data_IF_590434720535
#
_entry.id   IF_590434720535
#
_cell.length_a   1.000
_cell.length_b   1.000
_cell.length_c   1.000
_cell.angle_alpha   90.00
_cell.angle_beta   90.00
_cell.angle_gamma   90.00
#
_symmetry.space_group_name_H-M   'P 1'
#
loop_
_entity.id
_entity.type
_entity.pdbx_description
1 polymer ?
#
# COMPACT_ATOMS: atom_id res chain seq x y z
N UNK A 1 9.42 -0.46 -10.57
CA UNK A 1 8.96 -1.20 -9.46
C UNK A 1 7.99 -1.16 -8.50
N UNK A 2 7.77 -1.80 -7.16
CA UNK A 2 7.16 -1.52 -6.19
C UNK A 2 7.92 -1.21 -4.97
N UNK A 3 7.09 -0.08 -3.85
CA UNK A 3 7.97 0.00 -2.68
C UNK A 3 8.59 -0.93 -2.52
N UNK A 4 10.37 -0.94 -1.74
CA UNK A 4 10.70 -1.50 -0.89
C UNK A 4 9.49 -1.78 0.52
N UNK A 5 10.03 -3.13 0.95
CA UNK A 5 9.27 -3.79 2.42
C UNK A 5 9.61 -4.91 3.05
N UNK A 6 10.06 -4.85 4.43
CA UNK A 6 10.58 -5.84 5.26
C UNK A 6 9.23 -7.11 5.03
N UNK A 7 10.18 -8.29 5.38
CA UNK A 7 9.53 -9.21 5.47
C UNK A 7 8.67 -9.44 6.83
N UNK A 8 8.28 -9.61 7.48
CA UNK A 8 7.59 -10.12 8.66
C UNK A 8 8.83 -10.36 10.10
N UNK A 9 9.44 -11.63 9.45
CA UNK A 9 10.54 -12.01 10.05
C UNK A 9 11.77 -10.64 10.44
N UNK A 10 12.45 -10.03 8.84
CA UNK A 10 12.81 -9.00 9.44
C UNK A 10 12.40 -8.15 10.17
N UNK A 11 11.35 -7.82 10.22
CA UNK A 11 10.35 -6.60 11.02
C UNK A 11 10.42 -6.88 12.67
N UNK A 12 10.58 -8.50 12.50
CA UNK A 12 9.74 -8.36 14.47
C UNK A 12 11.74 -8.94 15.12
N UNK A 13 11.97 -9.68 13.96
CA UNK A 13 13.83 -10.51 14.67
C UNK A 13 14.41 -9.08 14.09
N UNK A 14 14.82 -8.64 13.34
CA UNK A 14 16.11 -7.59 12.89
C UNK A 14 15.92 -6.55 13.36
N UNK A 15 14.50 -5.61 12.97
CA UNK A 15 14.23 -4.11 13.09
C UNK A 15 13.80 -4.68 14.86
N UNK A 16 13.32 -5.07 15.33
CA UNK A 16 12.57 -5.50 17.09
C UNK A 16 11.41 -4.56 16.53
N UNK A 17 10.60 -4.17 15.60
CA UNK A 17 9.63 -3.14 15.00
C UNK A 17 8.32 -4.19 15.41
N UNK A 18 7.55 -3.54 15.91
CA UNK A 18 5.58 -4.76 16.29
C UNK A 18 5.15 -4.52 15.35
N UNK A 19 4.89 -5.43 14.65
CA UNK A 19 3.87 -5.41 13.51
C UNK A 19 2.53 -4.05 14.16
N UNK A 20 2.29 -3.41 12.67
CA UNK A 20 1.21 -2.93 12.75
C UNK A 20 -0.23 -3.26 12.23
N UNK A 21 -1.29 -2.68 12.90
CA UNK A 21 -2.51 -3.02 12.08
C UNK A 21 -2.26 -2.93 10.36
N UNK A 22 -3.05 -3.68 9.74
CA UNK A 22 -3.33 -3.76 7.84
C UNK A 22 -3.34 -2.31 7.78
N UNK A 23 -3.97 -1.28 8.13
CA UNK A 23 -4.25 -0.32 8.05
C UNK A 23 -2.83 0.87 7.66
N UNK A 24 -1.79 0.10 8.46
CA UNK A 24 -0.76 0.42 7.80
C UNK A 24 0.13 0.07 6.90
N UNK A 25 0.89 -0.09 6.00
CA UNK A 25 1.69 -0.63 5.27
C UNK A 25 2.80 -0.83 5.79
N UNK A 26 3.52 -2.16 5.95
CA UNK A 26 5.10 -2.26 6.26
C UNK A 26 6.32 -1.08 5.09
N UNK A 27 5.70 -0.47 4.27
CA UNK A 27 6.46 -0.30 3.15
C UNK A 27 6.26 1.32 3.70
N UNK A 28 5.21 1.57 4.08
CA UNK A 28 4.93 3.20 4.60
C UNK A 28 5.76 3.30 6.28
N UNK A 29 6.44 2.56 6.94
CA UNK A 29 6.98 2.42 7.85
C UNK A 29 7.89 3.54 8.06
N UNK A 30 8.33 4.31 8.95
CA UNK A 30 9.54 5.40 9.37
C UNK A 30 10.45 4.64 10.38
N UNK A 31 11.42 4.01 8.77
CA UNK A 31 12.34 3.57 9.91
C UNK A 31 13.86 3.71 8.78
N UNK A 32 14.99 3.88 9.15
CA UNK A 32 16.06 4.68 8.28
C UNK A 32 16.42 3.64 7.22
N UNK A 33 16.43 1.88 7.31
CA UNK A 33 16.71 1.04 6.32
C UNK A 33 15.47 1.12 5.49
N UNK A 34 14.46 1.38 6.18
CA UNK A 34 13.31 0.80 5.32
C UNK A 34 13.16 2.40 4.00
N UNK A 35 13.17 3.21 4.45
CA UNK A 35 13.45 4.50 4.13
C UNK A 35 14.31 4.41 2.61
N UNK A 36 15.96 4.04 3.17
CA UNK A 36 16.85 3.77 2.22
C UNK A 36 16.99 2.54 1.34
N UNK A 37 15.86 1.57 1.58
CA UNK A 37 15.32 0.30 0.71
C UNK A 37 14.74 0.89 -0.75
N UNK A 38 13.42 1.54 0.29
CA UNK A 38 12.31 2.30 -1.18
C UNK A 38 13.27 3.47 -1.89
N UNK A 39 13.95 4.15 -1.01
CA UNK A 39 14.81 5.10 -2.45
C UNK A 39 15.96 4.36 -3.35
N UNK A 40 16.61 3.51 -2.87
CA UNK A 40 17.20 2.58 -3.43
C UNK A 40 16.33 1.56 -4.59
N UNK A 41 15.27 1.32 -4.47
CA UNK A 41 14.72 0.45 -5.17
C UNK A 41 13.37 1.50 -5.82
N UNK A 42 13.11 2.68 -5.72
CA UNK A 42 12.19 3.74 -6.80
C UNK A 42 12.67 3.50 -8.29
N UNK A 43 13.76 3.73 -8.86
CA UNK A 43 14.23 3.84 -10.24
C UNK A 43 14.84 2.40 -10.37
N UNK A 44 14.46 1.76 -11.41
CA UNK A 44 14.39 0.54 -11.91
C UNK A 44 15.83 0.66 -12.80
N UNK A 45 16.43 1.86 -13.12
CA UNK A 45 17.92 2.04 -14.02
C UNK A 45 18.70 2.29 -12.95
N UNK A 46 18.95 2.48 -11.49
CA UNK A 46 19.83 2.32 -10.60
C UNK A 46 20.74 0.93 -10.43
N UNK A 47 21.85 1.46 -10.59
CA UNK A 47 22.43 0.08 -10.59
C UNK A 47 22.41 -0.40 -8.88
N UNK A 48 22.29 -1.77 -8.38
CA UNK A 48 22.08 -2.03 -7.55
C UNK A 48 23.51 -3.10 -6.95
N UNK A 49 24.24 -3.20 -6.12
CA UNK A 49 25.34 -3.70 -5.97
C UNK A 49 24.95 -4.74 -4.76
N UNK A 50 25.38 -6.00 -5.78
CA UNK A 50 25.28 -7.77 -5.47
C UNK A 50 25.83 -7.56 -4.08
N UNK A 51 25.28 -8.84 -3.06
CA UNK A 51 26.01 -9.46 -2.14
C UNK A 51 26.89 -10.52 -2.93
N UNK A 52 27.55 -11.18 -3.44
CA UNK A 52 28.45 -11.82 -3.84
C UNK A 52 28.99 -13.14 -3.24
N UNK A 53 28.73 -13.34 -1.82
CA UNK A 53 28.98 -14.68 -1.24
C UNK A 53 27.80 -15.09 -0.95
N UNK A 54 26.08 -14.73 -1.13
CA UNK A 54 25.12 -15.68 -1.10
C UNK A 54 25.45 -16.18 -2.71
N UNK A 55 25.05 -16.95 -3.54
CA UNK A 55 25.03 -18.42 -4.40
C UNK A 55 23.75 -19.01 -5.02
N UNK A 56 23.26 -18.91 -3.83
CA UNK A 56 21.13 -19.73 -4.37
C UNK A 56 20.34 -18.83 -4.51
N UNK A 57 20.58 -17.22 -4.58
CA UNK A 57 19.48 -16.17 -5.00
C UNK A 57 20.52 -14.71 -4.92
N UNK A 58 19.59 -13.85 -5.87
CA UNK A 58 20.20 -12.75 -6.33
C UNK A 58 19.70 -11.66 -4.91
N UNK A 59 20.89 -11.16 -4.60
CA UNK A 59 20.64 -10.39 -2.92
C UNK A 59 21.22 -9.08 -3.53
N UNK A 60 20.69 -8.02 -2.97
CA UNK A 60 20.88 -6.44 -3.00
C UNK A 60 21.66 -5.81 -1.88
N UNK A 61 22.95 -5.04 -1.70
CA UNK A 61 23.07 -4.72 -0.82
C UNK A 61 22.04 -2.99 -0.39
N UNK A 62 21.41 -2.46 0.46
CA UNK A 62 21.26 -1.44 1.23
C UNK A 62 21.85 -1.09 2.17
N UNK A 63 22.48 0.27 1.99
CA UNK A 63 23.61 0.61 3.34
C UNK A 63 23.08 2.13 3.67
N UNK A 64 22.73 2.65 4.73
CA UNK A 64 22.59 3.92 5.57
C UNK A 64 22.87 4.30 6.86
N UNK A 65 23.47 5.20 6.91
CA UNK A 65 24.68 5.06 8.25
C UNK A 65 25.08 3.91 8.93
N UNK A 66 24.84 3.35 10.22
CA UNK A 66 25.54 2.11 10.77
C UNK A 66 24.17 1.16 9.95
N UNK A 67 23.14 1.32 9.60
CA UNK A 67 22.52 -0.20 9.19
C UNK A 67 22.56 -0.76 7.39
N UNK A 68 22.69 -1.94 7.62
CA UNK A 68 22.98 -2.94 6.85
C UNK A 68 21.87 -3.65 6.29
N UNK A 69 21.24 -3.87 5.28
CA UNK A 69 20.54 -4.44 4.69
C UNK A 69 20.84 -5.67 3.20
N UNK A 70 19.80 -6.65 3.03
CA UNK A 70 19.52 -7.38 2.22
C UNK A 70 18.50 -7.06 1.74
N UNK A 71 18.60 -7.09 -0.02
CA UNK A 71 17.15 -7.05 -0.56
C UNK A 71 17.22 -8.13 -1.42
N UNK A 72 16.06 -9.00 -1.62
CA UNK A 72 15.64 -10.02 -2.65
C UNK A 72 14.31 -9.34 -3.36
N UNK A 73 14.23 -9.67 -4.72
CA UNK A 73 12.95 -9.09 -5.42
C UNK A 73 12.18 -10.06 -5.77
N UNK A 74 10.89 -10.18 -5.75
CA UNK A 74 9.89 -11.16 -6.36
C UNK A 74 9.25 -10.37 -7.58
N UNK A 75 9.43 -10.84 -8.63
CA UNK A 75 9.02 -10.26 -9.31
C UNK A 75 9.41 -8.69 -10.11
N UNK A 76 8.77 -7.43 -9.61
CA UNK A 76 8.54 -5.95 -9.24
C UNK A 76 8.73 -5.82 -7.87
N UNK A 77 8.59 -6.65 -7.12
CA UNK A 77 8.45 -6.50 -5.48
C UNK A 77 9.57 -6.49 -4.52
N UNK A 78 10.68 -5.38 -3.77
CA UNK A 78 11.75 -5.74 -3.35
C UNK A 78 11.19 -6.18 -1.63
N UNK A 79 11.40 -7.23 -1.18
CA UNK A 79 11.35 -7.32 0.09
C UNK A 79 12.82 -7.26 0.69
N UNK A 80 12.80 -6.78 1.70
CA UNK A 80 14.25 -6.34 2.51
C UNK A 80 14.09 -7.82 3.80
N UNK A 81 14.97 -8.69 3.89
CA UNK A 81 14.63 -10.12 4.11
C UNK A 81 15.85 -10.06 5.04
N UNK A 82 16.89 -9.48 5.10
CA UNK A 82 17.92 -9.39 6.32
C UNK A 82 17.94 -7.84 6.47
N UNK A 83 18.20 -7.49 8.17
CA UNK A 83 19.18 -6.00 8.47
C UNK A 83 19.79 -5.98 9.92
N UNK A 84 20.22 -5.36 9.58
CA UNK A 84 21.45 -5.48 10.82
C UNK A 84 22.06 -4.17 11.25
N UNK A 85 22.70 -4.10 12.10
CA UNK A 85 23.76 -2.54 12.30
C UNK A 85 25.34 -3.46 12.28
N UNK A 86 26.01 -2.48 11.46
CA UNK A 86 27.77 -2.45 11.80
C UNK A 86 27.97 -2.04 13.45
N UNK A 87 28.41 -3.01 13.68
CA UNK A 87 29.04 -2.72 15.33
C UNK A 87 30.64 -1.74 14.99
N UNK A 88 30.83 -0.72 15.78
CA UNK A 88 31.94 -0.34 15.86
C UNK A 88 32.87 -1.05 15.93
N UNK A 89 34.65 -1.32 15.22
CA UNK A 89 35.15 -2.66 15.45
C UNK A 89 34.90 -3.75 15.73
N UNK A 90 33.93 -4.11 15.00
CA UNK A 90 33.26 -5.80 15.24
C UNK A 90 34.15 -6.39 13.70
N UNK A 91 34.68 -7.38 14.41
CA UNK A 91 35.03 -8.40 13.10
C UNK A 91 34.04 -8.54 11.68
N UNK A 92 32.81 -8.83 12.48
CA UNK A 92 31.67 -9.27 12.10
C UNK A 92 31.11 -8.46 11.63
N UNK A 93 31.19 -8.31 10.20
CA UNK A 93 30.28 -7.29 8.86
C UNK A 93 29.24 -7.81 8.14
N UNK A 94 28.45 -7.18 8.52
CA UNK A 94 26.92 -8.27 8.31
C UNK A 94 27.01 -8.76 7.42
N UNK A 95 27.49 -8.43 5.87
CA UNK A 95 27.39 -9.79 5.19
C UNK A 95 28.29 -11.16 5.38
N UNK A 96 28.91 -10.37 6.34
CA UNK A 96 30.36 -11.39 6.62
C UNK A 96 29.06 -12.54 7.50
N UNK A 97 28.35 -12.06 8.52
CA UNK A 97 27.04 -12.43 9.21
C UNK A 97 26.28 -13.70 8.68
N UNK A 98 25.38 -12.72 7.58
CA UNK A 98 24.44 -12.78 6.91
C UNK A 98 25.04 -14.23 5.78
N UNK A 99 25.98 -14.37 5.39
CA UNK A 99 27.19 -15.49 4.64
C UNK A 99 27.44 -17.10 5.52
N UNK A 100 27.79 -16.55 6.68
CA UNK A 100 27.57 -17.49 7.94
C UNK A 100 26.59 -18.56 8.09
N UNK A 101 25.68 -17.21 8.37
CA UNK A 101 23.82 -17.90 8.48
C UNK A 101 23.34 -18.82 7.40
N UNK A 102 23.66 -18.19 6.27
CA UNK A 102 23.39 -18.70 4.84
C UNK A 102 24.00 -20.07 4.74
N UNK A 103 25.16 -20.47 4.99
CA UNK A 103 26.43 -21.90 5.04
C UNK A 103 25.63 -22.41 6.02
N UNK A 104 25.38 -22.22 7.31
CA UNK A 104 24.87 -22.85 8.43
C UNK A 104 23.44 -23.38 7.90
N UNK A 105 22.52 -22.17 7.69
CA UNK A 105 21.03 -22.76 6.65
C UNK A 105 21.53 -24.08 6.09
N UNK A 106 21.98 -23.79 5.39
CA UNK A 106 22.38 -24.78 3.98
C UNK A 106 22.79 -26.19 4.47
N UNK A 107 23.69 -26.22 5.29
CA UNK A 107 24.02 -27.55 6.09
C UNK A 107 22.74 -28.30 6.70
N UNK A 108 22.30 -27.55 7.54
CA UNK A 108 20.74 -27.86 8.15
C UNK A 108 20.15 -28.85 7.09
N UNK A 109 19.67 -27.80 6.17
CA UNK A 109 18.63 -28.28 5.10
C UNK A 109 18.97 -29.46 4.50
N UNK A 110 20.82 -29.54 4.08
CA UNK A 110 20.89 -30.98 3.03
C UNK A 110 20.95 -32.29 4.01
N UNK A 111 20.82 -31.98 4.98
CA UNK A 111 21.16 -32.71 6.75
C UNK A 111 19.51 -33.31 6.79
N UNK A 112 18.07 -32.36 6.22
CA UNK A 112 16.88 -32.96 6.32
C UNK A 112 16.42 -33.40 4.82
N UNK A 113 17.09 -33.11 3.53
CA UNK A 113 16.42 -33.17 2.39
C UNK A 113 16.99 -33.79 1.29
N UNK A 114 16.12 -34.47 0.73
CA UNK A 114 16.86 -35.25 -0.60
C UNK A 114 16.24 -34.91 -2.01
N UNK A 115 17.11 -34.60 -2.94
CA UNK A 115 18.45 -34.17 -3.13
C UNK A 115 19.30 -33.03 -2.24
N UNK A 116 20.45 -33.04 -2.41
CA UNK A 116 21.20 -31.63 -1.13
C UNK A 116 21.12 -30.35 -2.43
N UNK A 117 21.02 -29.61 -1.81
CA UNK A 117 21.57 -27.96 -2.71
C UNK A 117 23.15 -27.96 -3.25
N UNK A 118 23.11 -27.93 -4.24
CA UNK A 118 24.62 -27.92 -4.75
C UNK A 118 24.62 -26.47 -4.20
N UNK A 119 24.63 -25.30 -3.87
CA UNK A 119 24.99 -23.76 -3.64
C UNK A 119 25.78 -23.67 -2.40
N UNK A 120 26.88 -23.33 -1.88
CA UNK A 120 27.37 -22.92 -1.07
C UNK A 120 26.41 -22.50 0.13
N UNK A 121 25.56 -21.72 -0.40
CA UNK A 121 24.69 -20.71 0.49
C UNK A 121 23.07 -21.58 0.65
N UNK A 122 22.63 -21.19 1.33
CA UNK A 122 20.93 -21.41 1.57
C UNK A 122 19.86 -20.22 2.55
N UNK A 123 19.43 -18.81 1.88
CA UNK A 123 18.48 -18.29 2.64
C UNK A 123 17.03 -17.84 1.85
N UNK A 124 16.47 -19.33 1.82
CA UNK A 124 15.33 -19.77 1.59
C UNK A 124 14.32 -19.22 2.78
N UNK A 125 14.60 -19.45 3.83
CA UNK A 125 14.62 -19.57 5.10
C UNK A 125 13.81 -18.08 5.84
N UNK A 126 15.09 -16.99 4.61
CA UNK A 126 14.85 -15.91 4.50
C UNK A 126 14.04 -14.75 3.61
N UNK A 127 13.47 -15.42 2.67
CA UNK A 127 12.60 -15.20 2.24
C UNK A 127 11.16 -14.61 2.06
N UNK A 128 9.97 -14.06 1.89
CA UNK A 128 8.55 -14.06 2.23
C UNK A 128 8.22 -15.09 1.80
N UNK A 129 7.28 -15.63 2.93
CA UNK A 129 6.86 -16.66 3.34
C UNK A 129 5.01 -16.40 3.04
N UNK A 130 4.38 -17.06 3.17
CA UNK A 130 2.59 -17.13 2.85
C UNK A 130 1.83 -16.01 3.52
N UNK A 131 2.50 -15.84 5.00
CA UNK A 131 2.11 -14.72 5.97
C UNK A 131 2.67 -13.54 5.29
N UNK A 132 3.10 -13.12 4.43
CA UNK A 132 4.22 -12.09 4.10
C UNK A 132 3.36 -11.65 3.00
N UNK A 133 2.89 -12.76 1.90
CA UNK A 133 2.26 -12.66 0.90
C UNK A 133 0.71 -11.67 1.38
N UNK A 134 0.55 -13.14 2.14
CA UNK A 134 -1.45 -12.56 2.63
C UNK A 134 -1.72 -10.67 3.48
N UNK A 135 -0.28 -11.04 4.01
CA UNK A 135 -0.20 -9.29 4.91
C UNK A 135 -0.08 -8.53 3.77
N UNK A 136 0.81 -8.84 2.46
CA UNK A 136 0.90 -7.84 1.26
C UNK A 136 -0.75 -7.57 0.73
N UNK A 137 -1.51 -8.74 0.43
CA UNK A 137 -2.49 -8.55 -0.05
C UNK A 137 -3.67 -7.72 0.80
N UNK A 138 -3.37 -7.66 1.77
CA UNK A 138 -4.75 -7.10 3.22
C UNK A 138 -4.11 -5.68 2.88
N UNK A 139 -3.01 -5.48 2.99
CA UNK A 139 -2.63 -4.16 2.81
C UNK A 139 -2.73 -3.49 1.35
N UNK A 140 -3.17 -4.00 0.40
CA UNK A 140 -3.76 -3.83 -1.29
C UNK A 140 -5.41 -2.85 -0.99
N UNK A 141 -5.96 -3.62 -0.24
CA UNK A 141 -7.49 -3.32 0.54
C UNK A 141 -7.25 -2.17 1.39
N UNK A 142 -6.40 -1.59 2.05
CA UNK A 142 -6.56 -0.36 3.32
C UNK A 142 -5.66 0.49 2.43
N UNK A 143 -4.79 0.41 1.14
CA UNK A 143 -4.25 1.20 0.19
C UNK A 143 -5.20 1.95 -0.28
N UNK A 144 -6.31 0.73 -1.10
CA UNK A 144 -7.22 1.10 -2.05
C UNK A 144 -8.56 1.75 -1.70
N UNK A 145 -9.30 1.49 -0.12
CA UNK A 145 -9.67 2.45 0.89
C UNK A 145 -9.13 3.36 0.82
N UNK A 146 -7.68 4.21 1.33
CA UNK A 146 -7.41 5.26 1.43
C UNK A 146 -7.09 6.00 0.08
N UNK A 147 -6.89 6.00 -0.93
CA UNK A 147 -6.85 6.56 -2.48
C UNK A 147 -8.44 6.02 -2.55
N UNK A 148 -9.17 5.61 -2.31
CA UNK A 148 -10.65 5.75 -2.34
C UNK A 148 -11.22 7.03 -1.87
N UNK A 149 -10.62 7.34 -0.66
CA UNK A 149 -11.60 7.81 0.39
C UNK A 149 -11.18 9.37 0.37
N UNK A 150 -9.37 9.56 -0.20
CA UNK A 150 -8.72 10.96 -0.62
C UNK A 150 -9.62 11.26 -1.96
N UNK A 151 -9.63 10.53 -3.16
CA UNK A 151 -10.28 10.70 -4.23
C UNK A 151 -11.62 11.46 -4.13
N UNK A 152 -12.97 10.42 -3.08
CA UNK A 152 -13.95 11.08 -3.02
C UNK A 152 -13.64 12.90 -2.18
N UNK A 153 -12.75 12.58 -1.21
CA UNK A 153 -13.05 13.72 -0.62
C UNK A 153 -12.70 14.96 -1.46
N UNK A 154 -12.37 14.04 -2.38
CA UNK A 154 -11.21 15.79 -3.50
C UNK A 154 -12.36 16.47 -5.33
N UNK A 155 -12.75 15.15 -5.51
CA UNK A 155 -14.16 15.25 -5.94
C UNK A 155 -15.12 16.04 -5.90
N UNK A 156 -15.51 15.83 -4.19
CA UNK A 156 -16.74 16.99 -3.20
C UNK A 156 -16.39 18.04 -3.41
N UNK A 157 -14.98 18.30 -3.27
CA UNK A 157 -14.28 19.27 -2.85
C UNK A 157 -14.47 20.54 -4.05
N UNK A 158 -14.31 19.70 -4.93
CA UNK A 158 -14.08 20.12 -6.87
C UNK A 158 -15.79 20.30 -7.23
N UNK A 159 -16.13 19.38 -6.73
CA UNK A 159 -17.71 19.87 -6.92
C UNK A 159 -18.85 20.52 -6.19
N UNK A 160 -18.20 20.92 -5.58
CA UNK A 160 -18.67 21.98 -4.16
C UNK A 160 -18.09 23.39 -4.75
N UNK A 161 -17.02 23.56 -5.47
CA UNK A 161 -16.30 24.93 -5.35
C UNK A 161 -16.91 25.16 -7.08
N UNK A 162 -17.61 24.04 -7.60
CA UNK A 162 -18.03 25.09 -9.42
C UNK A 162 -19.79 24.51 -9.66
N UNK A 163 -20.54 23.23 -8.15
CA UNK A 163 -21.62 22.93 -9.06
C UNK A 163 -22.06 21.86 -10.13
N UNK A 164 -20.75 21.25 -10.61
CA UNK A 164 -20.54 20.60 -11.64
C UNK A 164 -20.12 18.93 -11.24
N UNK A 165 -20.12 17.98 -11.73
CA UNK A 165 -20.01 16.54 -11.46
C UNK A 165 -18.71 16.62 -11.97
N UNK A 166 -17.40 15.96 -10.27
CA UNK A 166 -16.40 15.76 -10.72
C UNK A 166 -16.25 13.90 -10.58
N UNK A 167 -15.25 13.56 -12.09
CA UNK A 167 -15.11 12.37 -11.63
C UNK A 167 -13.57 11.66 -11.86
N UNK A 168 -12.99 10.73 -11.67
CA UNK A 168 -12.24 9.80 -11.28
C UNK A 168 -12.59 8.37 -12.15
N UNK A 169 -11.27 7.87 -12.79
CA UNK A 169 -11.56 6.75 -13.13
C UNK A 169 -10.12 6.47 -12.41
N UNK A 170 -10.80 4.72 -11.86
CA UNK A 170 -10.54 3.44 -11.24
C UNK A 170 -10.59 2.11 -12.29
N UNK A 171 -9.25 0.84 -12.08
CA UNK A 171 -9.52 0.35 -12.68
C UNK A 171 -10.42 -0.44 -12.68
N UNK A 172 -11.57 -0.84 -12.20
CA UNK A 172 -13.12 -1.32 -12.37
C UNK A 172 -13.80 -0.34 -12.53
N UNK A 173 -14.22 0.13 -12.49
CA UNK A 173 -14.98 1.59 -12.38
C UNK A 173 -14.98 2.68 -12.15
N UNK A 174 -16.09 3.61 -13.08
CA UNK A 174 -15.94 5.70 -12.61
C UNK A 174 -16.68 5.99 -11.55
N UNK A 175 -16.29 6.23 -10.82
CA UNK A 175 -16.95 7.53 -9.75
C UNK A 175 -17.15 8.92 -10.27
N UNK A 176 -17.98 8.93 -9.82
CA UNK A 176 -18.63 11.01 -10.15
C UNK A 176 -19.33 10.73 -8.56
N UNK A 177 -19.17 12.46 -8.49
CA UNK A 177 -19.67 13.27 -7.35
C UNK A 177 -19.78 14.40 -8.18
N UNK A 178 -21.23 15.14 -7.79
CA UNK A 178 -22.36 16.17 -7.61
C UNK A 178 -22.40 16.56 -6.39
N UNK A 179 -22.26 17.68 -5.95
CA UNK A 179 -22.37 18.68 -5.24
C UNK A 179 -23.23 20.13 -5.50
N UNK A 180 -24.35 20.04 -4.99
CA UNK A 180 -24.96 21.71 -5.63
C UNK A 180 -26.01 22.14 -4.52
N UNK A 181 -25.41 23.43 -3.96
CA UNK A 181 -26.36 24.14 -3.04
C UNK A 181 -27.59 24.20 -4.03
N UNK A 182 -29.09 24.00 -3.54
CA UNK A 182 -30.13 24.57 -3.87
C UNK A 182 -30.47 25.66 -3.07
N UNK A 183 -31.46 27.05 -4.31
CA UNK A 183 -31.83 28.17 -3.34
C UNK A 183 -32.53 28.05 -1.88
N UNK A 184 -32.63 26.86 -1.56
CA UNK A 184 -33.42 26.37 -0.48
C UNK A 184 -32.50 26.45 0.54
N UNK A 185 -31.59 26.62 0.76
CA UNK A 185 -30.39 25.97 1.77
C UNK A 185 -30.26 24.63 2.40
N UNK A 186 -30.87 23.89 1.02
CA UNK A 186 -30.11 22.52 1.36
C UNK A 186 -29.36 22.42 0.69
N UNK A 187 -28.21 21.19 0.85
CA UNK A 187 -26.71 20.81 -0.35
C UNK A 187 -27.30 19.62 -0.58
N UNK A 188 -27.21 19.07 -1.41
CA UNK A 188 -27.60 18.35 -2.47
C UNK A 188 -26.32 17.26 -2.51
N UNK A 189 -26.14 16.49 -2.22
CA UNK A 189 -24.39 15.58 -2.51
C UNK A 189 -25.31 14.40 -3.71
N UNK A 190 -24.70 13.99 -4.67
CA UNK A 190 -25.07 12.89 -5.14
C UNK A 190 -23.81 12.00 -5.56
N UNK A 191 -23.60 10.47 -5.53
CA UNK A 191 -22.58 9.78 -6.09
C UNK A 191 -22.98 9.42 -7.00
N UNK A 192 -22.43 8.84 -8.00
CA UNK A 192 -22.27 7.73 -9.47
C UNK A 192 -21.16 7.01 -9.61
N UNK A 193 -21.60 5.82 -9.59
CA UNK A 193 -20.64 4.83 -9.85
C UNK A 193 -20.95 3.93 -11.02
N UNK A 194 -20.25 3.87 -11.51
CA UNK A 194 -19.88 3.13 -13.13
C UNK A 194 -19.08 2.29 -13.54
N UNK A 195 -19.92 0.66 -13.78
CA UNK A 195 -19.65 -0.07 -14.18
C UNK A 195 -19.81 -1.38 -13.15
N UNK A 196 -18.90 -2.60 -12.46
CA UNK A 196 -18.86 -3.29 -12.31
C UNK A 196 -18.93 -3.26 -10.56
N UNK A 197 -19.19 -2.62 -10.05
CA UNK A 197 -18.71 -2.55 -8.60
C UNK A 197 -19.72 -3.05 -7.34
N UNK A 198 -18.86 -4.08 -6.24
CA UNK A 198 -19.68 -4.56 -5.10
C UNK A 198 -20.06 -3.77 -3.96
N UNK A 199 -20.79 -4.53 -3.52
CA UNK A 199 -21.68 -3.38 -2.57
C UNK A 199 -20.98 -2.95 -1.29
N UNK A 200 -20.12 -3.72 -0.86
CA UNK A 200 -18.71 -3.24 -0.19
C UNK A 200 -18.03 -2.33 -0.04
N UNK A 201 -18.03 -1.73 -1.89
CA UNK A 201 -17.17 -0.99 -2.31
C UNK A 201 -17.83 0.65 -2.69
N UNK A 202 -19.17 -0.24 -2.90
CA UNK A 202 -20.29 1.23 -2.74
C UNK A 202 -20.45 1.79 -1.33
N UNK A 203 -20.34 0.91 -0.14
CA UNK A 203 -20.75 1.84 1.15
C UNK A 203 -19.23 2.14 1.51
N UNK A 204 -18.23 1.53 1.21
CA UNK A 204 -17.34 2.69 1.46
C UNK A 204 -17.15 3.71 0.80
N UNK A 205 -17.34 3.94 -0.47
CA UNK A 205 -17.59 5.33 -1.11
C UNK A 205 -18.51 6.18 -0.30
N UNK A 206 -19.86 5.69 0.02
CA UNK A 206 -20.67 6.47 0.09
C UNK A 206 -20.18 7.08 1.76
N UNK A 207 -19.67 6.21 2.60
CA UNK A 207 -19.49 6.68 3.95
C UNK A 207 -18.00 7.48 3.98
N UNK A 208 -17.39 7.68 3.11
CA UNK A 208 -16.45 9.17 2.58
C UNK A 208 -16.76 10.18 1.93
N UNK A 209 -18.14 10.14 1.74
CA UNK A 209 -18.59 11.52 1.02
C UNK A 209 -18.56 12.52 2.50
N UNK A 210 -17.36 13.60 2.53
CA UNK A 210 -17.63 14.78 3.64
C UNK A 210 -19.38 15.02 3.52
N UNK A 211 -19.56 15.33 5.11
CA UNK A 211 -20.72 15.97 5.50
C UNK A 211 -21.68 15.18 5.62
N UNK A 212 -22.01 14.37 4.75
CA UNK A 212 -23.07 13.25 4.38
C UNK A 212 -23.10 12.18 5.85
N UNK A 213 -24.72 11.57 6.24
CA UNK A 213 -24.87 10.76 6.91
C UNK A 213 -24.55 9.39 5.92
N UNK A 214 -23.71 8.37 6.36
CA UNK A 214 -23.84 7.32 5.73
C UNK A 214 -25.14 6.36 5.52
N UNK A 215 -25.65 6.19 6.62
CA UNK A 215 -26.85 5.48 6.28
C UNK A 215 -28.66 6.49 5.52
N UNK A 216 -27.73 7.61 5.24
CA UNK A 216 -29.13 8.49 5.11
C UNK A 216 -28.84 8.26 2.93
N UNK A 217 -28.30 7.20 2.15
CA UNK A 217 -28.44 7.66 1.29
C UNK A 217 -29.77 6.85 0.36
N UNK A 218 -29.93 7.49 -0.56
CA UNK A 218 -31.24 7.06 -1.57
C UNK A 218 -30.44 6.67 -2.81
N UNK A 219 -31.19 5.39 -3.34
CA UNK A 219 -30.93 4.97 -4.90
C UNK A 219 -31.31 5.89 -5.47
N UNK A 220 -31.23 6.24 -6.17
CA UNK A 220 -31.23 6.78 -7.93
C UNK A 220 -31.58 6.49 -8.71
N UNK A 221 -32.75 6.72 -9.45
CA UNK A 221 -33.46 6.58 -11.02
C UNK A 221 -32.73 7.19 -12.14
N UNK A 222 -32.19 8.48 -11.58
CA UNK A 222 -31.86 9.94 -12.10
C UNK A 222 -30.96 10.58 -11.05
N UNK A 223 -29.83 11.31 -12.31
CA UNK A 223 -29.13 12.43 -11.74
C UNK A 223 -29.83 14.13 -12.02
N UNK A 224 -29.13 14.81 -11.11
CA UNK A 224 -29.80 16.27 -11.75
C UNK A 224 -29.65 16.25 -13.21
N UNK A 225 -30.69 16.68 -13.57
CA UNK A 225 -30.67 17.25 -14.89
C UNK A 225 -30.70 16.18 -16.12
N UNK A 226 -30.65 14.90 -15.81
CA UNK A 226 -30.45 13.68 -16.70
C UNK A 226 -30.98 12.18 -16.11
N UNK A 227 -31.21 11.26 -17.06
CA UNK A 227 -31.59 10.02 -16.85
C UNK A 227 -30.15 9.25 -16.86
N UNK A 228 -30.14 7.74 -15.86
CA UNK A 228 -29.25 7.26 -15.44
C UNK A 228 -28.63 6.37 -17.18
N UNK A 229 -27.29 6.37 -17.36
CA UNK A 229 -26.94 5.58 -18.29
C UNK A 229 -27.08 4.06 -18.15
N UNK A 230 -26.91 3.22 -18.97
CA UNK A 230 -26.54 1.59 -18.73
C UNK A 230 -25.34 1.18 -17.97
N UNK A 231 -25.81 0.48 -16.87
CA UNK A 231 -24.64 0.56 -16.18
C UNK A 231 -23.98 1.52 -15.17
N UNK A 232 -24.68 2.69 -15.27
CA UNK A 232 -24.63 3.50 -14.13
C UNK A 232 -25.58 3.01 -13.29
N UNK A 233 -25.18 3.32 -11.49
CA UNK A 233 -25.82 3.59 -10.64
C UNK A 233 -25.50 4.81 -9.59
N UNK A 234 -26.75 5.48 -8.90
CA UNK A 234 -26.13 6.35 -8.18
C UNK A 234 -27.20 6.33 -6.96
N UNK A 235 -26.86 7.15 -5.94
CA UNK A 235 -26.99 7.78 -5.15
C UNK A 235 -26.92 8.63 -4.15
N UNK A 236 -28.05 9.30 -3.84
CA UNK A 236 -27.79 10.99 -3.15
C UNK A 236 -28.40 11.34 -1.88
N UNK A 237 -28.00 12.16 -1.00
CA UNK A 237 -28.54 12.59 0.62
C UNK A 237 -28.54 13.98 0.19
N UNK A 238 -28.69 14.61 1.76
CA UNK A 238 -28.42 15.80 2.21
C UNK A 238 -27.10 16.12 2.77
N UNK A 239 -26.29 17.00 1.94
CA UNK A 239 -24.76 17.31 2.99
C UNK A 239 -25.12 18.54 3.76
N UNK A 240 -24.59 18.11 4.98
CA UNK A 240 -24.59 19.22 6.41
C UNK A 240 -23.85 20.39 5.77
N UNK A 241 -24.70 21.72 5.79
CA UNK A 241 -23.79 23.21 4.80
C UNK A 241 -23.19 23.41 5.34
N UNK A 242 -22.82 23.09 6.97
CA UNK A 242 -21.71 23.61 7.71
C UNK A 242 -20.02 22.74 7.46
N UNK A 243 -20.76 21.71 7.33
CA UNK A 243 -19.41 20.78 6.78
C UNK A 243 -19.18 21.06 5.25
N UNK A 244 -19.55 21.19 4.68
CA UNK A 244 -19.91 21.89 3.15
C UNK A 244 -18.28 22.83 2.77
N UNK A 245 -19.20 24.08 4.06
CA UNK A 245 -18.45 24.77 3.92
C UNK A 245 -16.59 24.89 4.66
N UNK A 246 -17.02 24.05 5.83
CA UNK A 246 -15.44 24.13 5.86
C UNK A 246 -14.32 23.17 4.89
N UNK A 247 -14.90 22.07 4.28
CA UNK A 247 -14.77 21.37 3.46
C UNK A 247 -13.95 22.76 2.10
N UNK A 248 -14.63 23.53 1.90
CA UNK A 248 -14.59 24.68 1.00
C UNK A 248 -13.16 25.30 1.18
N UNK A 249 -12.98 25.70 2.47
CA UNK A 249 -12.01 26.84 3.46
C UNK A 249 -10.85 25.61 3.59
N UNK A 250 -10.81 24.06 3.39
CA UNK A 250 -9.50 23.74 3.54
C UNK A 250 -8.44 24.07 2.38
N UNK A 251 -7.25 24.23 2.46
CA UNK A 251 -6.02 24.40 1.74
C UNK A 251 -5.43 22.90 1.03
#
# INVERSE_FOLDING_TARGET
MQPARPTLRTLREDLKLPLPSALKPLDELDHPILAKAREHFADDGAGHERIRSIDDEVLFKVKVQRWRGAVWTDEDLPWLIAAGQREDGSPDDFYSALETTARAARAHYNANNRPPLSTTTYVGHLLPDQNDRDRYQLEAGARLVRDLAAAVRELTRGSLHDGHEHAADFPAFRLGILVRADDGHETYAAVRLTGSVPDDLIAVVLRHVPGCDPSAWYPEYALPSRSLLPAEQAWSTLMDPKAAAELLNEE
#
